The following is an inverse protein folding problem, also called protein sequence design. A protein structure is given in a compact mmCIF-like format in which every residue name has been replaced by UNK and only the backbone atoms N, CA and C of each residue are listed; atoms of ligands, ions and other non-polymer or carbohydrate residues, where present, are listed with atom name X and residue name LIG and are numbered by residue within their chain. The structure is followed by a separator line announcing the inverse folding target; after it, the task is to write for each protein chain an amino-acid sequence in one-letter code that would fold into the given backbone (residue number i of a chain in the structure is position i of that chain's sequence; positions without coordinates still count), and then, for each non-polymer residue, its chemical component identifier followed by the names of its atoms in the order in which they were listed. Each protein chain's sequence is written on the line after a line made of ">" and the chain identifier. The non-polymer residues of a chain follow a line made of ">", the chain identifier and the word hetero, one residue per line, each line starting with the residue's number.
data_IF_903393077409
#
_entry.id   IF_903393077409
#
_cell.length_a   1.000
_cell.length_b   1.000
_cell.length_c   1.000
_cell.angle_alpha   90.00
_cell.angle_beta   90.00
_cell.angle_gamma   90.00
#
_symmetry.space_group_name_H-M   'P 1'
#
loop_
_entity.id
_entity.type
_entity.pdbx_description
1 polymer ?
#
# COMPACT_ATOMS: atom_id res chain seq x y z
N UNK A 1 -42.28 14.26 16.28
CA UNK A 1 -41.19 14.35 16.17
C UNK A 1 -40.96 13.06 16.08
N UNK A 2 -40.61 12.38 14.46
CA UNK A 2 -39.98 11.28 14.44
C UNK A 2 -38.71 10.87 14.81
N UNK A 3 -38.63 9.97 15.69
CA UNK A 3 -37.16 9.43 15.95
C UNK A 3 -36.55 8.90 14.85
N UNK A 4 -35.72 9.59 13.94
CA UNK A 4 -34.79 8.39 13.30
C UNK A 4 -34.16 7.96 13.60
N UNK A 5 -34.31 6.40 13.31
CA UNK A 5 -33.60 5.63 14.15
C UNK A 5 -32.29 6.20 13.18
N UNK A 6 -31.11 6.11 13.87
CA UNK A 6 -29.47 5.92 13.15
C UNK A 6 -29.16 4.82 12.89
N UNK A 7 -28.95 4.38 11.64
CA UNK A 7 -29.01 3.74 10.61
C UNK A 7 -27.50 3.43 11.56
N UNK A 8 -27.98 2.18 11.54
CA UNK A 8 -26.56 1.58 11.95
C UNK A 8 -25.58 0.51 11.31
N UNK A 9 -24.62 -0.03 10.58
CA UNK A 9 -23.29 -0.76 10.01
C UNK A 9 -24.28 -2.30 9.55
N UNK A 10 -25.00 -2.31 8.54
CA UNK A 10 -25.48 -3.76 8.46
C UNK A 10 -24.56 -5.07 8.22
N UNK A 11 -22.61 -4.76 8.54
CA UNK A 11 -21.59 -5.15 8.24
C UNK A 11 -21.62 -6.23 6.71
N UNK A 12 -22.70 -5.58 5.69
CA UNK A 12 -22.09 -6.24 4.21
C UNK A 12 -21.22 -7.19 3.51
N UNK A 13 -19.64 -5.92 4.12
CA UNK A 13 -18.48 -6.44 3.82
C UNK A 13 -18.42 -5.64 2.33
N UNK A 14 -19.12 -4.54 1.80
CA UNK A 14 -18.73 -4.18 0.77
C UNK A 14 -17.91 -3.07 0.65
N UNK A 15 -17.06 -2.78 1.96
CA UNK A 15 -16.10 -1.59 2.45
C UNK A 15 -14.55 -2.80 2.21
N UNK A 16 -14.76 -4.07 2.71
CA UNK A 16 -14.22 -4.66 2.89
C UNK A 16 -13.85 -5.29 1.25
N UNK A 17 -14.38 -5.56 0.42
CA UNK A 17 -14.20 -5.78 -1.08
C UNK A 17 -13.56 -4.75 -1.63
N UNK A 18 -13.26 -3.15 -1.28
CA UNK A 18 -13.12 -2.11 -2.54
C UNK A 18 -11.47 -2.09 -2.13
N UNK A 19 -11.31 -2.46 -0.71
CA UNK A 19 -9.79 -2.28 -0.83
C UNK A 19 -8.60 -2.25 0.69
N UNK A 20 -9.76 -2.74 1.93
CA UNK A 20 -9.43 -2.96 2.96
C UNK A 20 -8.73 -1.69 3.78
N UNK A 21 -8.35 -1.24 4.81
CA UNK A 21 -8.01 -0.16 5.29
C UNK A 21 -6.70 0.35 5.16
N UNK A 22 -5.95 1.78 4.92
CA UNK A 22 -4.81 2.15 5.24
C UNK A 22 -5.13 2.54 6.68
N UNK A 23 -3.63 2.03 7.64
CA UNK A 23 -3.52 2.23 8.97
C UNK A 23 -2.97 3.56 9.41
N UNK A 24 -3.44 4.03 10.59
CA UNK A 24 -3.14 5.31 10.68
C UNK A 24 -2.33 5.10 12.09
N UNK A 25 -1.48 6.20 12.62
CA UNK A 25 -0.71 6.20 13.18
C UNK A 25 -1.05 5.44 14.76
N UNK A 26 -2.49 5.73 15.04
CA UNK A 26 -2.93 5.08 16.07
C UNK A 26 -3.39 3.78 16.23
N UNK A 27 -3.22 3.21 14.85
CA UNK A 27 -2.98 1.83 15.00
C UNK A 27 -1.82 0.88 15.44
N UNK A 28 -0.46 1.47 15.25
CA UNK A 28 0.61 0.95 15.53
C UNK A 28 0.51 0.03 16.95
N UNK A 29 -0.60 0.47 17.81
CA UNK A 29 -1.07 -0.35 18.96
C UNK A 29 -1.04 -1.88 18.40
N UNK A 30 -2.18 -2.12 17.46
CA UNK A 30 -2.21 -3.45 16.72
C UNK A 30 -1.13 -4.39 16.65
N UNK A 31 -0.04 -3.81 16.44
CA UNK A 31 0.87 -4.19 16.40
C UNK A 31 1.71 -4.81 17.64
N UNK A 32 2.13 -3.60 18.30
CA UNK A 32 2.30 -4.00 19.45
C UNK A 32 1.98 -4.85 20.70
N UNK A 33 0.66 -5.34 20.13
CA UNK A 33 -0.32 -6.55 20.77
C UNK A 33 -0.29 -7.01 20.47
N UNK A 34 0.29 -7.27 18.91
CA UNK A 34 0.17 -8.49 18.04
C UNK A 34 -1.23 -9.06 17.69
N UNK A 35 -2.09 -8.59 18.06
CA UNK A 35 -3.45 -9.24 17.17
C UNK A 35 -3.18 -8.30 15.56
N UNK A 36 -2.05 -7.84 14.86
CA UNK A 36 -1.54 -7.84 13.56
C UNK A 36 -0.56 -7.74 13.91
N UNK A 37 -0.23 -8.74 12.21
CA UNK A 37 0.92 -8.96 11.50
C UNK A 37 1.91 -8.39 10.77
N UNK A 38 3.22 -7.88 11.01
CA UNK A 38 3.32 -7.44 9.72
C UNK A 38 3.68 -8.02 8.58
N UNK A 39 3.35 -9.16 8.19
CA UNK A 39 2.99 -10.23 7.12
C UNK A 39 1.40 -9.58 6.60
N UNK A 40 0.92 -9.39 7.70
CA UNK A 40 -0.32 -8.69 6.56
C UNK A 40 -0.38 -7.40 6.21
N UNK A 41 1.28 -6.67 5.93
CA UNK A 41 0.85 -5.73 5.40
C UNK A 41 1.46 -5.48 4.75
N UNK A 42 0.91 -3.96 3.71
CA UNK A 42 1.71 -3.80 2.24
C UNK A 42 2.38 -2.58 2.68
N UNK A 43 3.01 -1.69 2.05
CA UNK A 43 4.09 -0.33 2.11
C UNK A 43 3.37 -0.17 0.82
N UNK A 44 2.34 1.39 1.37
CA UNK A 44 2.49 2.06 -0.29
C UNK A 44 3.42 3.09 0.23
N UNK A 45 4.30 3.15 -1.05
CA UNK A 45 5.61 3.91 -0.82
C UNK A 45 5.38 5.44 -1.42
N UNK A 46 6.08 6.69 -1.01
CA UNK A 46 5.60 7.92 -2.04
C UNK A 46 6.15 8.00 -3.52
N UNK A 47 4.90 8.43 -4.04
CA UNK A 47 5.03 7.88 -5.39
C UNK A 47 4.21 7.76 -5.90
N UNK A 48 3.68 6.23 -5.23
CA UNK A 48 2.37 5.19 -5.64
C UNK A 48 1.09 6.20 -5.80
N UNK A 49 0.79 5.51 -7.51
CA UNK A 49 -0.57 6.30 -7.65
C UNK A 49 -1.60 5.65 -6.49
N UNK A 50 -2.68 6.73 -5.79
CA UNK A 50 -3.60 6.70 -4.79
C UNK A 50 -4.89 7.38 -5.71
N UNK A 51 -5.83 6.49 -5.25
CA UNK A 51 -7.43 6.89 -5.53
C UNK A 51 -8.01 7.60 -4.01
N UNK A 52 -8.25 8.76 -4.66
CA UNK A 52 -9.37 9.50 -3.69
C UNK A 52 -10.46 9.67 -4.03
N UNK A 53 -11.20 8.59 -3.46
CA UNK A 53 -12.63 8.55 -3.37
C UNK A 53 -13.57 9.59 -3.48
N UNK A 54 -13.13 10.42 -2.41
CA UNK A 54 -13.75 11.65 -1.94
C UNK A 54 -13.77 12.80 -2.98
N UNK A 55 -12.58 13.09 -3.22
CA UNK A 55 -12.30 13.97 -4.63
C UNK A 55 -12.64 13.63 -5.58
N UNK A 56 -12.57 11.97 -6.35
CA UNK A 56 -12.67 11.90 -7.05
C UNK A 56 -11.44 11.92 -8.56
N UNK A 57 -10.40 11.67 -7.99
CA UNK A 57 -9.16 11.92 -8.41
C UNK A 57 -7.76 11.15 -8.03
N UNK A 58 -7.01 10.84 -8.76
CA UNK A 58 -5.91 9.91 -8.91
C UNK A 58 -4.65 10.35 -8.60
N UNK A 59 -3.71 10.66 -7.66
CA UNK A 59 -2.47 11.79 -7.41
C UNK A 59 -1.34 10.59 -6.68
N UNK A 60 -0.04 11.34 -7.32
CA UNK A 60 0.95 10.35 -6.69
C UNK A 60 1.04 11.19 -4.74
N UNK A 61 0.95 10.09 -4.25
CA UNK A 61 0.87 10.17 -2.76
C UNK A 61 2.33 10.88 -2.18
N UNK A 62 2.39 11.67 -1.31
CA UNK A 62 3.45 12.15 -0.91
C UNK A 62 4.48 11.65 0.25
N UNK A 63 3.58 10.89 0.78
CA UNK A 63 3.79 10.45 2.02
C UNK A 63 3.88 8.82 2.25
N UNK A 64 4.44 8.12 2.86
CA UNK A 64 4.18 6.31 2.99
C UNK A 64 2.76 6.45 3.48
N UNK A 65 2.61 5.38 3.34
CA UNK A 65 0.99 4.45 4.23
C UNK A 65 1.44 3.11 4.25
N UNK A 66 1.15 2.96 5.41
CA UNK A 66 1.06 0.94 5.62
C UNK A 66 -0.63 0.55 5.24
N UNK A 67 -0.68 -0.80 4.54
CA UNK A 67 -2.39 -0.92 3.86
C UNK A 67 -2.27 -2.33 4.37
N UNK A 68 -3.57 -2.47 5.05
CA UNK A 68 -3.90 -4.03 4.28
C UNK A 68 -3.70 -4.88 3.87
N UNK A 69 -3.00 -6.03 3.20
CA UNK A 69 -2.70 -7.07 2.11
C UNK A 69 -4.33 -6.92 1.41
N UNK A 70 -4.31 -7.40 0.43
CA UNK A 70 -5.54 -7.52 -0.42
C UNK A 70 -5.04 -9.11 -0.20
N UNK A 71 -6.08 -10.11 -0.58
CA UNK A 71 -6.13 -11.47 -0.81
C UNK A 71 -5.66 -11.72 -1.87
N UNK A 72 -5.54 -10.79 -2.78
CA UNK A 72 -5.26 -11.40 -4.29
C UNK A 72 -6.63 -11.80 -5.11
N UNK A 73 -5.91 -11.74 -6.15
CA UNK A 73 -7.24 -12.69 -7.28
C UNK A 73 -8.53 -12.10 -7.52
N UNK A 74 -8.81 -12.64 -8.83
CA UNK A 74 -10.51 -12.28 -9.01
C UNK A 74 -10.85 -11.24 -10.02
N UNK A 75 -11.97 -10.96 -9.17
CA UNK A 75 -12.68 -9.29 -9.73
C UNK A 75 -11.94 -8.69 -8.85
N UNK A 76 -11.66 -8.77 -7.61
CA UNK A 76 -11.33 -7.97 -6.67
C UNK A 76 -9.84 -8.06 -5.95
N UNK A 77 -9.14 -7.68 -6.21
CA UNK A 77 -7.72 -7.67 -6.29
C UNK A 77 -7.34 -7.76 -4.69
N UNK A 78 -8.16 -6.05 -4.33
CA UNK A 78 -7.91 -5.54 -2.96
C UNK A 78 -8.57 -5.81 -1.89
N UNK A 79 -9.58 -6.93 -1.99
CA UNK A 79 -10.45 -7.11 -1.20
C UNK A 79 -9.54 -7.38 -0.17
N UNK A 80 -9.99 -7.13 1.33
CA UNK A 80 -9.21 -7.36 2.37
C UNK A 80 -9.01 -8.58 3.07
N UNK A 81 -7.83 -9.09 3.45
CA UNK A 81 -7.64 -10.36 3.58
C UNK A 81 -8.22 -10.51 5.33
N UNK A 82 -8.83 -10.26 5.65
CA UNK A 82 -9.88 -10.27 6.73
C UNK A 82 -11.20 -10.61 6.19
N UNK A 83 -11.64 -10.13 5.31
CA UNK A 83 -13.04 -10.54 4.95
C UNK A 83 -13.62 -12.36 4.68
N UNK A 84 -14.17 -13.08 5.37
CA UNK A 84 -14.53 -14.18 5.25
C UNK A 84 -16.27 -13.98 4.12
N UNK A 85 -16.27 -14.85 3.49
CA UNK A 85 -17.40 -15.22 3.45
C UNK A 85 -18.02 -16.35 3.26
N UNK A 86 -19.33 -16.26 4.38
CA UNK A 86 -19.43 -17.74 4.95
C UNK A 86 -21.44 -18.05 4.61
N UNK A 87 -22.02 -18.66 4.07
CA UNK A 87 -23.31 -18.96 3.83
C UNK A 87 -24.17 -17.74 3.18
N UNK A 88 -23.16 -17.22 2.30
CA UNK A 88 -24.09 -15.99 1.61
C UNK A 88 -23.72 -14.33 2.34
N UNK A 89 -23.35 -14.93 3.53
CA UNK A 89 -22.95 -13.56 5.00
C UNK A 89 -21.82 -13.26 4.65
N UNK A 90 -21.16 -11.95 5.00
CA UNK A 90 -20.03 -11.17 5.27
C UNK A 90 -19.48 -11.51 6.54
N UNK A 91 -18.41 -11.57 6.70
CA UNK A 91 -17.75 -11.92 8.12
C UNK A 91 -16.50 -11.10 8.73
N UNK A 92 -16.46 -10.45 9.09
CA UNK A 92 -14.78 -9.89 9.18
C UNK A 92 -14.11 -10.97 10.53
N UNK A 93 -12.56 -11.42 10.38
CA UNK A 93 -12.06 -12.31 10.97
C UNK A 93 -11.44 -11.13 12.09
N UNK A 94 -11.29 -9.89 11.56
CA UNK A 94 -10.46 -8.68 12.66
C UNK A 94 -11.76 -8.25 13.17
N UNK A 95 -12.95 -7.87 13.27
CA UNK A 95 -13.90 -7.22 13.58
C UNK A 95 -13.96 -6.35 14.73
N UNK A 96 -13.57 -6.91 16.24
CA UNK A 96 -13.38 -6.42 16.66
C UNK A 96 -12.03 -5.88 17.14
N UNK A 97 -10.72 -6.04 16.47
CA UNK A 97 -9.44 -5.42 16.53
C UNK A 97 -9.48 -4.54 15.28
N UNK A 98 -10.40 -3.90 15.01
CA UNK A 98 -10.30 -3.69 13.55
C UNK A 98 -9.56 -2.43 13.44
N UNK A 99 -9.17 -1.82 11.99
CA UNK A 99 -8.14 -0.77 12.04
C UNK A 99 -9.16 0.42 12.30
N UNK A 100 -8.36 1.97 12.56
CA UNK A 100 -9.13 3.15 12.87
C UNK A 100 -10.19 3.26 11.81
N UNK A 101 -9.55 3.68 10.57
CA UNK A 101 -10.34 3.72 9.37
C UNK A 101 -11.74 2.39 9.40
N UNK A 102 -11.29 1.20 9.58
CA UNK A 102 -12.83 -0.11 9.69
C UNK A 102 -13.59 0.80 10.62
N UNK A 103 -13.10 1.58 11.79
CA UNK A 103 -13.70 1.66 12.84
C UNK A 103 -14.87 2.84 12.60
N UNK A 104 -13.68 4.05 11.71
CA UNK A 104 -14.93 4.99 11.63
C UNK A 104 -15.72 5.04 10.04
N UNK A 105 -15.44 4.06 9.63
CA UNK A 105 -16.24 3.53 8.47
C UNK A 105 -17.87 3.47 8.44
N UNK A 106 -18.52 4.45 7.85
CA UNK A 106 -20.01 3.69 7.81
C UNK A 106 -20.48 4.54 6.35
N UNK A 107 -20.94 3.42 5.96
CA UNK A 107 -20.77 3.57 4.16
C UNK A 107 -22.30 4.79 3.80
N UNK A 108 -23.17 4.64 4.64
CA UNK A 108 -23.79 5.85 4.05
C UNK A 108 -23.89 7.53 4.79
N UNK A 109 -22.78 7.38 5.75
CA UNK A 109 -22.55 8.84 6.08
C UNK A 109 -20.87 8.94 6.23
N UNK A 110 -19.69 8.89 5.08
CA UNK A 110 -18.59 9.55 5.76
C UNK A 110 -17.73 10.28 6.24
N UNK A 111 -18.54 11.31 7.03
CA UNK A 111 -18.36 12.63 7.75
C UNK A 111 -17.11 11.82 8.84
N UNK A 112 -17.24 10.92 9.36
CA UNK A 112 -16.56 10.22 10.75
C UNK A 112 -15.16 10.01 9.84
N UNK A 113 -15.32 9.21 8.75
CA UNK A 113 -13.81 8.74 8.13
C UNK A 113 -13.10 9.81 8.20
N UNK A 114 -13.62 10.65 7.11
CA UNK A 114 -13.38 11.71 6.10
C UNK A 114 -12.46 13.14 7.38
N UNK A 115 -13.27 12.81 8.50
CA UNK A 115 -12.58 13.33 10.33
C UNK A 115 -11.30 12.88 10.46
N UNK A 116 -10.88 11.74 10.35
CA UNK A 116 -9.70 10.66 11.06
C UNK A 116 -8.85 11.01 9.74
N UNK A 117 -8.90 11.01 8.64
CA UNK A 117 -8.24 11.16 7.45
C UNK A 117 -7.74 12.31 7.39
N UNK A 118 -8.46 13.73 7.68
CA UNK A 118 -7.78 14.80 7.76
C UNK A 118 -7.08 15.33 8.68
N UNK A 119 -7.17 14.44 10.19
CA UNK A 119 -6.74 14.82 11.18
C UNK A 119 -5.46 13.89 11.74
N UNK A 120 -5.61 12.77 11.37
CA UNK A 120 -4.50 11.87 12.05
C UNK A 120 -3.40 11.74 11.08
N UNK A 121 -2.56 11.02 11.49
CA UNK A 121 -1.73 10.81 10.46
C UNK A 121 -1.49 9.07 10.05
N UNK A 122 -0.82 8.88 8.51
CA UNK A 122 -1.01 7.70 8.13
C UNK A 122 0.63 6.78 9.07
N UNK A 123 0.02 5.58 9.40
CA UNK A 123 1.28 4.57 9.92
C UNK A 123 2.54 4.83 8.87
N UNK A 124 3.19 4.90 9.10
CA UNK A 124 4.62 4.45 8.67
C UNK A 124 5.30 3.38 8.59
N UNK A 125 5.96 3.00 8.10
CA UNK A 125 6.89 1.67 8.26
C UNK A 125 7.78 1.84 9.56
N UNK A 126 8.58 2.71 9.54
CA UNK A 126 9.26 3.78 11.12
C UNK A 126 8.49 3.34 12.29
N UNK A 127 7.41 3.84 11.85
CA UNK A 127 6.43 4.21 13.43
C UNK A 127 5.85 2.38 13.83
N UNK A 128 5.66 1.81 12.57
CA UNK A 128 5.61 0.51 12.87
C UNK A 128 6.62 -0.63 13.25
N UNK A 129 8.21 -0.13 12.83
CA UNK A 129 8.73 -1.26 13.20
C UNK A 129 9.46 -0.68 14.70
N UNK A 130 9.22 0.37 15.55
CA UNK A 130 9.07 1.18 16.56
C UNK A 130 7.83 0.59 17.44
N UNK A 131 6.89 0.48 17.03
CA UNK A 131 6.23 -0.34 18.07
C UNK A 131 6.63 -1.64 17.80
N UNK A 132 6.66 -2.37 16.93
CA UNK A 132 7.25 -4.02 16.81
C UNK A 132 8.40 -4.03 17.56
N UNK A 133 9.60 -3.26 17.99
CA UNK A 133 10.93 -3.13 18.97
C UNK A 133 10.06 -3.05 20.35
N UNK A 134 8.83 -2.37 20.58
CA UNK A 134 8.29 -2.38 22.01
C UNK A 134 7.36 -3.56 22.74
N UNK A 135 6.99 -4.63 21.38
CA UNK A 135 6.39 -6.19 21.75
C UNK A 135 7.91 -7.53 21.75
N UNK A 136 8.71 -6.85 21.02
CA UNK A 136 9.70 -8.17 20.75
C UNK A 136 10.94 -7.79 21.40
N UNK A 137 12.11 -8.70 21.73
CA UNK A 137 13.10 -8.72 22.99
C UNK A 137 13.46 -7.44 21.67
N UNK A 138 14.39 -6.41 21.90
CA UNK A 138 15.48 -6.08 21.54
C UNK A 138 16.50 -6.96 20.89
N UNK A 139 16.20 -7.07 19.54
CA UNK A 139 16.86 -8.31 18.47
C UNK A 139 17.66 -7.36 17.54
N UNK A 140 18.78 -8.28 17.15
CA UNK A 140 19.14 -7.60 15.84
C UNK A 140 18.51 -7.78 14.69
N UNK A 141 17.41 -8.32 14.34
CA UNK A 141 15.90 -8.84 13.44
C UNK A 141 15.23 -7.15 13.06
N UNK A 142 14.76 -6.35 14.16
CA UNK A 142 14.47 -5.12 14.18
C UNK A 142 15.04 -4.09 13.47
N UNK A 143 16.52 -3.70 14.19
CA UNK A 143 17.20 -3.06 13.73
C UNK A 143 17.91 -3.20 12.13
N UNK A 144 17.97 -4.74 11.70
CA UNK A 144 18.01 -4.63 10.32
C UNK A 144 17.10 -4.73 9.33
N UNK A 145 16.14 -4.66 9.41
CA UNK A 145 14.54 -4.47 9.27
C UNK A 145 14.49 -3.01 8.74
N UNK A 146 15.10 -2.40 9.75
CA UNK A 146 15.11 -0.78 9.85
C UNK A 146 16.27 -0.19 8.73
N UNK A 147 17.26 -0.77 8.89
CA UNK A 147 18.37 -0.60 7.67
C UNK A 147 18.03 -0.58 6.11
N UNK A 148 17.74 -2.17 6.12
CA UNK A 148 17.02 -2.54 4.95
C UNK A 148 16.06 -1.53 4.31
N UNK A 149 14.93 -1.17 4.70
CA UNK A 149 13.98 -0.42 4.61
C UNK A 149 14.73 1.05 3.82
N UNK A 150 15.64 1.66 4.92
CA UNK A 150 16.65 2.56 4.35
C UNK A 150 16.83 2.60 2.81
N UNK A 151 17.73 1.32 3.04
CA UNK A 151 18.89 1.49 2.13
C UNK A 151 17.93 1.21 0.53
N UNK A 152 16.96 0.46 1.22
CA UNK A 152 15.96 -0.06 -0.23
C UNK A 152 15.21 1.19 -0.70
N UNK A 153 14.94 2.21 -0.33
CA UNK A 153 14.28 3.34 -0.51
C UNK A 153 15.14 4.57 -0.86
N UNK A 154 16.50 4.50 -0.51
CA UNK A 154 17.82 5.40 -1.51
C UNK A 154 18.06 4.53 -2.57
N UNK A 155 18.39 3.42 -2.42
CA UNK A 155 18.52 2.60 -4.22
C UNK A 155 17.16 2.69 -4.65
N UNK A 156 16.05 2.84 -4.43
CA UNK A 156 14.87 1.74 -5.55
C UNK A 156 13.92 2.86 -5.17
N UNK A 157 13.83 4.40 -5.34
CA UNK A 157 13.15 4.75 -4.71
C UNK A 157 11.57 5.35 -6.07
N UNK A 158 10.56 4.88 -5.63
CA UNK A 158 9.02 4.77 -6.52
C UNK A 158 9.09 6.05 -7.40
N UNK A 159 9.02 7.22 -6.96
CA UNK A 159 8.61 8.71 -7.54
C UNK A 159 9.31 8.70 -8.67
N UNK A 160 10.76 8.58 -8.65
CA UNK A 160 11.30 8.82 -10.23
C UNK A 160 10.98 8.16 -11.56
N UNK A 161 11.25 6.22 -10.76
CA UNK A 161 10.71 6.06 -11.77
C UNK A 161 8.91 5.75 -12.26
N UNK A 162 8.15 5.97 -11.64
CA UNK A 162 6.65 6.21 -11.70
C UNK A 162 6.80 7.94 -12.67
N UNK A 163 7.44 8.65 -12.52
CA UNK A 163 7.38 9.88 -13.12
C UNK A 163 8.06 9.57 -14.27
N UNK A 164 9.53 8.84 -14.73
CA UNK A 164 9.72 8.40 -15.63
C UNK A 164 8.92 7.57 -16.59
N UNK A 165 8.15 6.78 -16.29
CA UNK A 165 6.91 6.10 -16.91
C UNK A 165 5.87 7.37 -17.37
N UNK A 166 5.56 8.03 -16.56
CA UNK A 166 4.42 8.86 -17.03
C UNK A 166 4.81 9.91 -18.13
N UNK A 167 6.56 10.16 -18.37
CA UNK A 167 7.30 10.92 -19.03
C UNK A 167 7.03 10.06 -20.22
N UNK A 168 7.38 8.91 -20.21
CA UNK A 168 7.37 7.69 -21.83
C UNK A 168 5.76 7.64 -21.85
N UNK A 169 4.72 8.45 -21.48
CA UNK A 169 3.25 8.17 -21.97
C UNK A 169 2.64 7.10 -21.12
N UNK A 170 3.04 6.56 -20.11
CA UNK A 170 2.38 5.36 -19.16
C UNK A 170 2.04 6.26 -17.58
N UNK A 171 0.72 6.73 -17.73
CA UNK A 171 0.16 7.11 -16.66
C UNK A 171 -1.46 6.92 -16.35
N UNK A 172 -1.81 6.89 -15.06
CA UNK A 172 -3.10 6.64 -15.12
C UNK A 172 -4.07 7.21 -15.74
N UNK A 173 -4.99 7.09 -16.13
CA UNK A 173 -6.05 8.38 -16.88
C UNK A 173 -6.66 8.71 -15.93
N UNK A 174 -7.07 10.60 -15.98
CA UNK A 174 -7.20 11.09 -14.97
C UNK A 174 -5.90 11.57 -14.04
N UNK A 175 -4.97 11.15 -14.31
CA UNK A 175 -3.87 11.40 -13.60
C UNK A 175 -3.50 12.26 -13.92
N UNK A 176 -2.06 13.34 -12.65
CA UNK A 176 -1.29 14.25 -12.84
C UNK A 176 -0.42 14.07 -13.80
N UNK A 177 -0.41 14.76 -15.68
CA UNK A 177 0.47 14.85 -16.41
C UNK A 177 -0.69 13.78 -17.69
N UNK A 178 -1.23 13.26 -17.59
CA UNK A 178 -2.39 13.04 -18.51
C UNK A 178 -2.33 14.73 -19.64
N UNK A 179 -1.88 13.40 -20.94
CA UNK A 179 -1.93 14.70 -22.20
C UNK A 179 -0.74 15.36 -22.80
N UNK A 180 0.24 14.95 -21.55
CA UNK A 180 1.56 15.69 -22.13
C UNK A 180 1.95 14.80 -23.06
N UNK A 181 2.68 15.58 -24.53
CA UNK A 181 3.67 14.47 -25.25
C UNK A 181 4.68 13.04 -24.78
N UNK A 182 4.70 12.53 -25.06
CA UNK A 182 5.77 11.28 -24.84
C UNK A 182 7.03 11.93 -24.58
N UNK A 183 8.12 11.35 -24.31
CA UNK A 183 9.59 11.85 -24.24
C UNK A 183 9.96 10.66 -25.76
N UNK A 184 10.69 11.89 -26.69
CA UNK A 184 11.28 11.27 -28.18
C UNK A 184 12.41 11.08 -28.16
N UNK A 185 13.59 10.49 -28.66
CA UNK A 185 14.48 9.91 -29.53
C UNK A 185 15.40 9.87 -28.28
N UNK A 186 16.48 10.86 -28.34
CA UNK A 186 17.74 9.97 -26.83
C UNK A 186 16.67 10.20 -26.01
N UNK A 187 16.11 11.30 -25.12
CA UNK A 187 15.26 11.41 -24.07
C UNK A 187 14.54 10.07 -23.84
N UNK A 188 13.84 9.87 -24.70
CA UNK A 188 13.05 8.59 -24.91
C UNK A 188 14.14 7.66 -24.00
N UNK A 189 15.14 6.77 -25.00
CA UNK A 189 16.41 6.47 -24.91
C UNK A 189 16.71 5.98 -23.45
N UNK A 190 17.20 7.21 -22.92
CA UNK A 190 17.81 7.58 -21.20
C UNK A 190 16.67 6.91 -20.50
N UNK A 191 15.04 7.23 -20.51
CA UNK A 191 14.46 7.05 -19.51
C UNK A 191 14.21 5.79 -19.44
N UNK A 192 13.81 4.95 -21.18
CA UNK A 192 14.02 3.65 -20.81
C UNK A 192 15.22 3.01 -20.35
N UNK A 193 16.23 3.28 -20.54
CA UNK A 193 17.73 2.77 -20.12
C UNK A 193 17.45 2.86 -18.13
N UNK A 194 16.99 3.82 -17.63
CA UNK A 194 16.85 4.39 -16.33
C UNK A 194 15.57 3.46 -16.12
N UNK A 195 14.98 3.16 -16.45
CA UNK A 195 13.57 2.21 -16.14
C UNK A 195 14.16 0.80 -15.52
N UNK A 196 14.89 0.34 -16.57
CA UNK A 196 15.38 -0.96 -17.08
C UNK A 196 16.08 -1.52 -15.65
N UNK A 197 16.85 -0.28 -15.40
CA UNK A 197 17.99 -0.35 -14.39
C UNK A 197 17.24 -0.32 -12.88
N UNK A 198 16.07 0.42 -12.86
CA UNK A 198 15.56 0.24 -11.53
C UNK A 198 14.85 -0.89 -11.29
N UNK A 199 14.12 -1.08 -12.07
CA UNK A 199 13.73 -2.39 -12.11
C UNK A 199 14.07 -3.66 -12.00
N UNK A 200 15.23 -3.83 -12.74
CA UNK A 200 16.82 -4.97 -12.21
C UNK A 200 17.36 -4.74 -10.64
N UNK A 201 17.55 -3.67 -10.62
CA UNK A 201 18.09 -2.90 -9.24
C UNK A 201 17.03 -3.56 -8.02
N UNK A 202 15.61 -3.28 -7.68
CA UNK A 202 14.44 -3.21 -7.10
C UNK A 202 14.21 -4.91 -6.94
N UNK A 203 14.53 -5.25 -8.30
CA UNK A 203 14.01 -7.04 -8.36
C UNK A 203 15.41 -8.00 -7.50
N UNK A 204 16.72 -7.70 -8.10
CA UNK A 204 18.05 -8.08 -7.25
C UNK A 204 17.95 -7.42 -5.86
N UNK A 205 17.48 -6.38 -5.23
CA UNK A 205 17.66 -5.95 -3.97
C UNK A 205 16.53 -6.88 -3.25
N UNK A 206 15.69 -7.36 -3.71
CA UNK A 206 14.99 -8.46 -3.12
C UNK A 206 14.94 -9.89 -2.91
N UNK A 207 15.76 -10.11 -3.72
CA UNK A 207 16.08 -11.33 -3.97
C UNK A 207 17.34 -11.56 -2.72
N UNK A 208 18.60 -10.40 -2.32
CA UNK A 208 19.20 -10.45 -1.37
C UNK A 208 18.90 -9.90 -0.29
N UNK A 209 17.59 -9.31 0.27
CA UNK A 209 16.84 -9.82 1.05
C UNK A 209 16.56 -10.76 1.66
N UNK A 210 15.77 -11.65 0.52
CA UNK A 210 15.48 -13.04 1.25
C UNK A 210 16.98 -14.09 1.12
N UNK A 211 17.40 -14.18 0.10
CA UNK A 211 19.06 -15.11 0.19
C UNK A 211 20.03 -14.91 1.24
N UNK A 212 20.15 -13.40 1.21
CA UNK A 212 21.46 -13.32 2.50
C UNK A 212 21.01 -12.58 4.03
N UNK A 213 19.79 -12.07 3.51
CA UNK A 213 19.69 -10.80 5.32
C UNK A 213 18.67 -12.22 5.77
N UNK A 214 18.26 -13.19 5.31
CA UNK A 214 16.52 -14.63 5.86
C UNK A 214 15.70 -13.66 5.76
N UNK A 215 15.84 -12.77 5.58
CA UNK A 215 14.28 -11.81 5.69
C UNK A 215 13.39 -13.01 4.80
N UNK A 216 12.14 -13.34 5.25
CA UNK A 216 11.03 -14.27 4.87
C UNK A 216 10.19 -13.62 3.79
N UNK A 217 10.30 -14.22 2.73
CA UNK A 217 9.30 -13.50 1.40
C UNK A 217 7.91 -13.00 1.92
N UNK A 218 7.30 -13.13 2.80
CA UNK A 218 5.85 -12.59 3.58
C UNK A 218 6.52 -11.12 4.26
N UNK A 219 7.55 -10.82 4.69
CA UNK A 219 7.57 -9.55 4.80
C UNK A 219 8.10 -8.59 4.10
N UNK A 220 8.40 -9.17 2.35
CA UNK A 220 8.83 -7.99 1.54
C UNK A 220 7.92 -7.04 1.29
N UNK A 221 6.42 -7.42 1.39
CA UNK A 221 5.44 -6.22 1.20
C UNK A 221 5.37 -4.85 2.01
N UNK A 222 5.21 -5.67 3.28
CA UNK A 222 5.86 -4.63 4.98
C UNK A 222 7.35 -3.94 4.73
N UNK A 223 8.17 -4.62 4.35
CA UNK A 223 9.30 -4.01 4.29
C UNK A 223 9.54 -3.31 2.58
N UNK A 224 9.29 -3.46 1.79
CA UNK A 224 10.05 -2.95 0.63
C UNK A 224 8.81 -2.33 -0.38
N UNK A 225 7.59 -2.51 -0.05
CA UNK A 225 5.66 -2.45 -0.73
C UNK A 225 5.84 -3.11 -1.99
N UNK A 226 5.36 -2.66 -3.07
CA UNK A 226 5.13 -3.51 -4.00
C UNK A 226 6.65 -3.17 -5.16
N UNK A 227 6.42 -4.82 -5.91
CA UNK A 227 7.68 -4.71 -6.64
C UNK A 227 7.57 -3.40 -7.73
N UNK A 228 8.74 -2.82 -8.33
CA UNK A 228 8.72 -1.89 -9.36
C UNK A 228 7.87 -1.88 -10.72
N UNK A 229 8.17 -3.02 -10.86
CA UNK A 229 7.86 -3.97 -11.92
C UNK A 229 5.96 -4.12 -11.94
N UNK A 230 5.30 -4.69 -10.80
CA UNK A 230 4.29 -4.27 -10.59
C UNK A 230 3.68 -2.91 -10.19
N UNK A 231 4.61 -2.06 -10.17
CA UNK A 231 4.22 -0.63 -10.36
C UNK A 231 3.80 -0.03 -11.76
N UNK A 232 4.78 -0.47 -12.46
CA UNK A 232 5.39 0.21 -13.58
C UNK A 232 3.53 -0.53 -14.70
N UNK A 233 3.33 -2.19 -14.41
CA UNK A 233 1.96 -2.65 -14.89
C UNK A 233 0.91 -2.15 -14.48
N UNK A 234 0.89 -1.67 -13.44
CA UNK A 234 -0.59 -0.99 -13.15
C UNK A 234 -0.83 0.75 -13.59
N UNK A 235 -0.06 1.11 -14.63
CA UNK A 235 0.28 2.45 -15.44
C UNK A 235 0.10 1.49 -17.24
N UNK A 236 0.16 0.63 -17.38
CA UNK A 236 0.76 0.00 -18.49
C UNK A 236 1.64 -0.02 -18.69
N UNK A 237 2.77 -0.12 -18.38
CA UNK A 237 4.11 -0.74 -18.54
C UNK A 237 4.70 -1.97 -18.01
N UNK A 238 4.28 -2.68 -18.93
CA UNK A 238 4.48 -4.30 -18.75
C UNK A 238 6.35 -4.38 -19.35
N UNK A 239 7.03 -5.26 -18.45
CA UNK A 239 8.36 -5.90 -18.63
C UNK A 239 7.74 -6.42 -19.85
N UNK A 240 9.18 -6.29 -20.95
CA UNK A 240 8.98 -7.46 -22.22
C UNK A 240 9.60 -8.51 -22.25
N UNK A 241 8.50 -9.73 -21.94
CA UNK A 241 8.99 -11.16 -21.93
C UNK A 241 10.30 -11.20 -22.75
N UNK A 242 11.57 -11.27 -22.40
CA UNK A 242 12.51 -12.21 -23.13
C UNK A 242 12.08 -13.47 -23.03
N UNK A 243 11.61 -13.88 -24.45
CA UNK A 243 11.46 -15.20 -24.69
C UNK A 243 12.90 -15.58 -25.41
#
# INVERSE_FOLDING_TARGET
>A
MKLFAQATCNRCGQCCLRGGPVLMRRDAVLLEEGSLLPQALVCLRPGEWVRDDVRRALYQQTEERLKLTGAGGGTHPWRCQYLRMREGSAECAAYLRRPAQCAALFCQDTASLEKLLAEDKPLSRSAALDALSRRLPPSAEIALWQEVVMAHEEQNPVRPALELAAALGFAPPGGDGEGRPPLDGIAHADAVKRLVLAVRTDAAFRELCTERAGIPTALLPFLLGRPLSALLAEVGLHPVDRS
#
